data_IF_247293763434
#
_entry.id   IF_247293763434
#
_cell.length_a   1.000
_cell.length_b   1.000
_cell.length_c   1.000
_cell.angle_alpha   90.00
_cell.angle_beta   90.00
_cell.angle_gamma   90.00
#
_symmetry.space_group_name_H-M   'P 1'
#
loop_
_entity.id
_entity.type
_entity.pdbx_description
1 polymer ?
#
# COMPACT_ATOMS: atom_id res chain seq x y z
N UNK A 1 -5.86 -25.83 39.34
CA UNK A 1 -6.62 -25.40 37.97
C UNK A 1 -5.68 -24.45 37.39
N UNK A 2 -5.18 -24.28 36.96
CA UNK A 2 -3.77 -23.54 36.12
C UNK A 2 -4.64 -23.03 34.82
N UNK A 3 -4.58 -21.70 34.63
CA UNK A 3 -4.99 -20.76 33.76
C UNK A 3 -4.24 -20.75 33.12
N UNK A 4 -3.98 -21.67 31.54
CA UNK A 4 -3.06 -21.33 30.72
C UNK A 4 -3.56 -20.20 29.89
N UNK A 5 -2.64 -19.59 30.10
CA UNK A 5 -2.56 -17.84 29.59
C UNK A 5 -2.31 -18.44 28.26
N UNK A 6 -2.97 -18.13 27.04
CA UNK A 6 -3.16 -18.34 25.82
C UNK A 6 -3.08 -16.78 25.53
N UNK A 7 -1.62 -16.10 25.43
CA UNK A 7 -0.76 -15.13 24.68
C UNK A 7 -1.37 -15.37 23.20
N UNK A 8 -2.05 -14.85 22.38
CA UNK A 8 -1.97 -14.62 20.97
C UNK A 8 -0.31 -14.80 20.46
N UNK A 9 0.12 -15.81 19.99
CA UNK A 9 0.99 -15.46 19.39
C UNK A 9 1.24 -14.38 18.58
N UNK A 10 2.41 -13.40 18.76
CA UNK A 10 2.61 -12.02 18.36
C UNK A 10 3.20 -12.42 17.17
N UNK A 11 2.83 -12.08 15.92
CA UNK A 11 2.96 -12.42 14.62
C UNK A 11 4.67 -11.66 14.40
N UNK A 12 5.29 -12.13 13.81
CA UNK A 12 6.93 -11.37 13.51
C UNK A 12 6.42 -10.48 12.98
N UNK A 13 7.38 -9.24 12.68
CA UNK A 13 7.22 -7.62 11.68
C UNK A 13 7.08 -8.71 10.21
N UNK A 14 7.96 -9.49 10.23
CA UNK A 14 8.13 -10.16 9.11
C UNK A 14 6.78 -10.74 8.25
N UNK A 15 5.99 -11.59 9.05
CA UNK A 15 4.92 -11.89 8.83
C UNK A 15 3.70 -11.17 8.53
N UNK A 16 3.80 -9.61 8.89
CA UNK A 16 2.83 -8.80 8.96
C UNK A 16 2.97 -8.43 7.39
N UNK A 17 4.20 -7.62 7.55
CA UNK A 17 4.83 -7.08 6.03
C UNK A 17 4.13 -7.94 4.89
N UNK A 18 4.81 -9.22 5.14
CA UNK A 18 3.97 -10.30 4.07
C UNK A 18 2.42 -10.10 4.09
N UNK A 19 1.71 -10.18 5.02
CA UNK A 19 0.62 -9.74 4.78
C UNK A 19 -0.01 -8.79 4.13
N UNK A 20 0.54 -7.36 3.95
CA UNK A 20 0.18 -6.56 3.94
C UNK A 20 0.84 -6.74 2.19
N UNK A 21 1.74 -7.22 1.87
CA UNK A 21 2.25 -7.24 -0.19
C UNK A 21 1.33 -7.64 -0.68
N UNK A 22 0.50 -9.47 0.33
CA UNK A 22 -0.37 -10.51 -0.10
C UNK A 22 -1.45 -9.84 -0.47
N UNK A 23 -1.99 -8.46 0.65
CA UNK A 23 -3.59 -7.53 0.40
C UNK A 23 -3.79 -7.21 -0.51
N UNK A 24 -2.07 -6.29 -0.79
CA UNK A 24 -2.32 -5.29 -1.87
C UNK A 24 -2.00 -6.21 -2.91
N UNK A 25 -1.65 -6.96 -3.48
CA UNK A 25 -1.43 -8.16 -4.77
C UNK A 25 -3.22 -8.94 -5.23
N UNK A 26 -3.71 -8.90 -3.72
CA UNK A 26 -5.09 -9.13 -4.18
C UNK A 26 -6.14 -8.06 -4.15
N UNK A 27 -5.57 -6.84 -4.04
CA UNK A 27 -6.71 -5.60 -4.19
C UNK A 27 -6.23 -5.19 -6.07
N UNK A 28 -5.13 -5.09 -6.53
CA UNK A 28 -4.41 -4.82 -7.66
C UNK A 28 -5.44 -5.99 -8.60
N UNK A 29 -5.60 -6.98 -8.38
CA UNK A 29 -5.78 -8.19 -9.17
C UNK A 29 -7.44 -7.92 -9.39
N UNK A 30 -8.37 -7.01 -8.28
CA UNK A 30 -9.89 -6.26 -8.66
C UNK A 30 -9.62 -5.41 -8.99
N UNK A 31 -8.64 -4.74 -9.50
CA UNK A 31 -9.00 -3.69 -9.57
C UNK A 31 -8.77 -1.96 -9.02
N UNK A 32 -8.95 -2.62 -7.54
CA UNK A 32 -9.12 -1.28 -6.56
C UNK A 32 -8.12 -0.81 -6.19
N UNK A 33 -6.84 -1.02 -6.08
CA UNK A 33 -5.37 -0.56 -5.97
C UNK A 33 -4.54 -0.40 -7.24
N UNK A 34 -4.04 1.02 -7.46
CA UNK A 34 -3.39 0.92 -8.12
C UNK A 34 -2.11 1.98 -7.82
N UNK A 35 -0.85 1.22 -7.48
CA UNK A 35 0.10 1.69 -7.14
C UNK A 35 1.34 1.26 -8.17
N UNK A 36 1.40 2.34 -8.63
CA UNK A 36 2.23 2.43 -10.31
C UNK A 36 4.57 2.50 -9.21
N UNK A 37 4.64 2.02 -8.11
CA UNK A 37 6.10 1.65 -7.90
C UNK A 37 5.94 0.18 -7.31
N UNK A 38 7.14 -0.45 -7.94
CA UNK A 38 6.72 -1.97 -7.68
C UNK A 38 8.15 -2.10 -6.43
N UNK A 39 8.15 -3.05 -5.30
CA UNK A 39 6.80 -3.20 -5.23
C UNK A 39 5.91 -2.28 -4.59
N UNK A 40 4.42 -2.57 -4.45
CA UNK A 40 3.68 -1.54 -3.95
C UNK A 40 3.93 -1.21 -2.66
N UNK A 41 3.55 0.37 -2.44
CA UNK A 41 3.48 0.60 -1.08
C UNK A 41 2.54 0.42 -0.14
N UNK A 42 2.62 0.46 0.75
CA UNK A 42 1.04 0.46 1.89
C UNK A 42 0.80 1.42 2.87
N UNK A 43 1.35 2.56 2.18
CA UNK A 43 0.52 3.52 2.56
C UNK A 43 -0.75 4.30 2.22
N UNK A 44 -1.29 4.17 0.89
CA UNK A 44 -3.05 4.30 0.40
C UNK A 44 -3.26 2.87 1.34
N UNK A 45 -2.84 1.83 1.30
CA UNK A 45 -3.37 0.27 1.51
C UNK A 45 -4.11 0.86 3.03
N UNK A 46 -3.32 1.18 4.30
CA UNK A 46 -3.35 1.45 5.38
C UNK A 46 -3.90 2.47 5.62
N UNK A 47 -4.74 3.55 4.53
CA UNK A 47 -5.46 4.99 5.08
C UNK A 47 -4.67 5.50 5.32
N UNK A 48 -3.05 5.90 5.23
CA UNK A 48 -2.26 7.15 5.71
C UNK A 48 -2.70 8.13 4.87
N UNK A 49 -3.14 7.66 3.62
CA UNK A 49 -3.07 8.57 2.71
C UNK A 49 -4.53 8.94 1.82
N UNK A 50 -4.93 9.82 1.52
CA UNK A 50 -5.77 9.95 0.50
C UNK A 50 -6.69 8.54 -0.34
N UNK A 51 -7.37 7.78 0.36
CA UNK A 51 -7.71 7.16 -0.06
C UNK A 51 -8.75 7.31 0.20
N UNK A 52 -9.92 7.61 -1.20
CA UNK A 52 -11.29 7.00 -1.06
C UNK A 52 -11.72 6.15 -2.16
N UNK A 53 -12.78 5.20 -1.17
CA UNK A 53 -14.03 4.20 -1.64
C UNK A 53 -12.25 2.98 -1.90
N UNK A 54 -11.55 2.80 -1.44
CA UNK A 54 -10.81 1.43 -1.70
C UNK A 54 -9.82 1.38 -2.62
N UNK A 55 -9.40 2.59 -2.84
CA UNK A 55 -8.27 3.07 -4.63
C UNK A 55 -7.24 4.45 -3.88
N UNK A 56 -6.00 3.46 -3.72
CA UNK A 56 -4.72 4.56 -4.07
C UNK A 56 -5.16 5.13 -5.53
N UNK A 57 -5.18 6.29 -5.55
CA UNK A 57 -5.22 6.93 -7.12
C UNK A 57 -3.81 8.08 -7.16
N UNK A 58 -2.71 7.38 -6.73
CA UNK A 58 -1.66 7.80 -7.27
C UNK A 58 -1.07 7.76 -8.87
N UNK A 59 -1.41 6.88 -8.91
CA UNK A 59 -1.21 6.79 -10.37
C UNK A 59 -2.00 7.95 -11.36
N UNK A 60 -3.43 7.75 -11.32
CA UNK A 60 -4.40 8.43 -12.05
C UNK A 60 -3.78 9.80 -11.51
N UNK A 61 -3.46 10.48 -10.42
CA UNK A 61 -3.01 12.17 -10.32
C UNK A 61 -1.90 12.20 -10.86
N UNK A 62 -0.40 11.16 -10.68
CA UNK A 62 0.27 11.73 -11.65
C UNK A 62 -0.06 11.54 -13.33
N UNK A 63 -0.55 10.87 -13.85
CA UNK A 63 -1.10 11.06 -15.63
C UNK A 63 -1.80 12.27 -15.17
N UNK A 64 -2.33 13.12 -14.60
CA UNK A 64 -3.29 13.79 -14.58
C UNK A 64 -2.37 15.59 -13.94
N UNK A 65 -1.24 15.33 -13.71
CA UNK A 65 -0.31 16.25 -13.46
C UNK A 65 -1.20 17.30 -11.94
N UNK A 66 -1.56 16.33 -11.28
CA UNK A 66 -2.27 16.39 -10.02
C UNK A 66 -1.18 16.18 -8.72
N UNK A 67 -0.04 16.98 -8.33
CA UNK A 67 1.14 16.55 -7.94
C UNK A 67 0.51 16.23 -6.33
N UNK A 68 -0.48 17.37 -6.14
CA UNK A 68 -0.60 17.43 -4.65
C UNK A 68 -1.91 16.27 -3.68
N UNK A 69 -2.42 15.56 -5.16
CA UNK A 69 -3.01 13.94 -4.24
C UNK A 69 -2.30 12.97 -4.55
N UNK A 70 -0.65 13.42 -5.39
CA UNK A 70 0.23 11.79 -5.10
C UNK A 70 0.88 11.88 -3.61
N UNK A 71 0.53 10.59 -3.28
CA UNK A 71 1.11 10.22 -2.37
C UNK A 71 3.05 10.49 -1.62
N UNK A 72 3.72 10.79 -0.69
CA UNK A 72 4.85 10.60 -1.01
C UNK A 72 6.01 9.51 -0.99
N UNK A 73 5.38 8.61 -1.01
CA UNK A 73 6.36 7.50 -1.26
C UNK A 73 6.37 7.05 -2.61
N UNK A 74 5.16 7.74 -3.51
CA UNK A 74 4.88 7.42 -4.97
C UNK A 74 5.29 8.78 -5.43
N UNK A 75 5.86 10.08 -4.93
CA UNK A 75 6.66 10.57 -5.45
C UNK A 75 7.64 10.34 -5.46
N UNK A 76 8.34 9.83 -4.22
CA UNK A 76 9.89 9.38 -4.32
C UNK A 76 9.92 8.34 -5.53
N UNK A 77 8.91 7.42 -5.99
CA UNK A 77 9.30 6.80 -6.23
C UNK A 77 9.26 7.00 -7.89
N UNK A 78 8.77 8.23 -8.21
CA UNK A 78 8.73 8.75 -9.68
C UNK A 78 10.02 9.74 -9.85
N UNK A 79 10.78 10.35 -8.69
CA UNK A 79 11.46 11.12 -8.66
C UNK A 79 13.29 9.91 -8.74
N UNK A 80 13.22 8.50 -9.04
CA UNK A 80 14.03 7.46 -8.35
C UNK A 80 13.64 6.50 -9.87
N UNK A 81 12.82 7.03 -10.53
CA UNK A 81 12.38 5.91 -11.98
C UNK A 81 11.98 4.93 -11.60
N UNK A 82 11.33 4.62 -10.18
CA UNK A 82 10.50 3.35 -9.73
C UNK A 82 8.99 3.13 -10.39
N UNK A 83 8.65 4.61 -10.26
CA UNK A 83 7.05 4.40 -10.89
C UNK A 83 7.01 4.30 -12.48
N UNK A 84 6.16 3.49 -12.82
CA UNK A 84 5.79 3.26 -14.06
C UNK A 84 4.58 4.00 -14.72
N UNK A 85 4.21 4.86 -14.13
CA UNK A 85 2.45 5.93 -14.30
C UNK A 85 3.50 6.90 -15.87
N UNK A 86 4.57 6.57 -15.99
CA UNK A 86 5.13 7.55 -17.30
C UNK A 86 4.64 7.95 -18.50
#
# INVERSE_FOLDING_TARGET
MGIANVYPIEKSPEEVVAGLHKAIELAEQKGVYNCCIEPACTMCYLGHWKFDVGTCYCDDAIREGRDEDVCPECRKGLEKGLCDSA
#
